data_IF_803304274685
#
_entry.id   IF_803304274685
#
_cell.length_a   1.000
_cell.length_b   1.000
_cell.length_c   1.000
_cell.angle_alpha   90.00
_cell.angle_beta   90.00
_cell.angle_gamma   90.00
#
_symmetry.space_group_name_H-M   'P 1'
#
loop_
_entity.id
_entity.type
_entity.pdbx_description
1 polymer ?
#
# COMPACT_ATOMS: atom_id res chain seq x y z
N UNK A 1 -19.86 -4.58 -0.46
CA UNK A 1 -18.34 -4.73 -0.46
C UNK A 1 -18.01 -6.31 -0.07
N UNK A 2 -16.78 -6.68 -1.23
CA UNK A 2 -16.73 -8.44 -0.41
C UNK A 2 -15.33 -8.57 -0.24
N UNK A 3 -15.07 -9.64 0.37
CA UNK A 3 -13.99 -9.93 1.49
C UNK A 3 -12.60 -10.21 1.16
N UNK A 4 -11.67 -9.86 0.78
CA UNK A 4 -10.65 -10.36 0.39
C UNK A 4 -9.22 -10.54 1.39
N UNK A 5 -8.89 -11.91 0.93
CA UNK A 5 -7.65 -12.09 1.81
C UNK A 5 -6.28 -11.47 0.59
N UNK A 6 -6.18 -11.08 1.29
CA UNK A 6 -4.60 -10.57 0.84
C UNK A 6 -3.33 -11.25 1.13
N UNK A 7 -2.18 -11.33 0.39
CA UNK A 7 -0.90 -12.00 0.77
C UNK A 7 0.22 -11.50 -0.06
N UNK A 8 1.28 -11.57 0.55
CA UNK A 8 2.11 -10.65 -0.32
C UNK A 8 3.68 -11.08 0.78
N UNK A 9 4.67 -11.78 0.24
CA UNK A 9 5.60 -12.03 0.96
C UNK A 9 5.68 -12.30 2.52
N UNK A 10 5.72 -11.96 3.69
CA UNK A 10 5.62 -11.84 4.77
C UNK A 10 3.79 -11.31 5.31
N UNK A 11 3.32 -10.48 4.58
CA UNK A 11 1.99 -9.63 4.74
C UNK A 11 1.09 -10.91 4.34
N UNK A 12 -0.07 -11.00 5.55
CA UNK A 12 -1.54 -11.93 5.20
C UNK A 12 -2.15 -11.21 5.77
N UNK A 13 -3.09 -10.34 5.11
CA UNK A 13 -4.41 -9.30 5.73
C UNK A 13 -5.76 -10.18 5.03
N UNK A 14 -6.77 -9.91 5.92
CA UNK A 14 -7.94 -9.75 5.32
C UNK A 14 -8.58 -8.36 5.43
N UNK A 15 -9.06 -7.93 3.94
CA UNK A 15 -9.39 -6.48 3.58
C UNK A 15 -10.78 -6.86 3.25
N UNK A 16 -11.37 -5.76 3.35
CA UNK A 16 -13.10 -5.27 2.59
C UNK A 16 -12.77 -4.73 1.68
N UNK A 17 -13.11 -4.59 0.51
CA UNK A 17 -13.17 -3.81 -0.52
C UNK A 17 -13.90 -4.22 -1.63
N UNK A 18 -14.55 -2.96 -2.63
CA UNK A 18 -15.46 -3.27 -3.54
C UNK A 18 -14.89 -4.23 -4.79
N UNK A 19 -13.37 -3.83 -5.12
CA UNK A 19 -12.89 -4.53 -5.84
C UNK A 19 -11.10 -5.33 -5.56
N UNK A 20 -10.81 -6.33 -6.23
CA UNK A 20 -9.15 -6.76 -5.43
C UNK A 20 -8.66 -5.65 -5.69
N UNK A 21 -8.51 -4.96 -6.93
CA UNK A 21 -6.99 -3.62 -6.98
C UNK A 21 -7.55 -2.91 -5.49
N UNK A 22 -8.24 -2.23 -5.44
CA UNK A 22 -8.74 -1.23 -4.22
C UNK A 22 -7.91 -2.31 -3.05
N UNK A 23 -8.17 -3.40 -2.24
CA UNK A 23 -8.15 -4.19 -1.75
C UNK A 23 -5.90 -4.14 -1.73
N UNK A 24 -6.12 -4.34 -3.04
CA UNK A 24 -4.45 -4.26 -2.76
C UNK A 24 -3.61 -3.02 -2.45
N UNK A 25 -4.69 -1.96 -3.18
CA UNK A 25 -3.86 -0.89 -2.89
C UNK A 25 -4.08 -0.69 -1.35
N UNK A 26 -5.18 -0.84 -0.76
CA UNK A 26 -5.31 -0.64 0.64
C UNK A 26 -4.21 -1.17 1.42
N UNK A 27 -3.58 -2.85 1.28
CA UNK A 27 -2.60 -3.53 1.81
C UNK A 27 -1.20 -3.11 1.78
N UNK A 28 -1.05 -2.13 0.51
CA UNK A 28 -0.09 -1.09 0.19
C UNK A 28 0.32 -0.06 0.84
N UNK A 29 -1.18 0.53 1.17
CA UNK A 29 -1.35 1.62 1.94
C UNK A 29 -0.77 1.17 3.46
N UNK A 30 -0.54 0.41 3.79
CA UNK A 30 -1.59 -0.22 5.79
C UNK A 30 0.32 -1.06 5.30
N UNK A 31 0.96 -1.32 4.47
CA UNK A 31 2.48 -2.01 4.84
C UNK A 31 3.22 -0.62 4.89
N UNK A 32 3.15 0.37 4.06
CA UNK A 32 3.55 1.62 4.32
C UNK A 32 3.19 2.38 5.81
N UNK A 33 2.32 2.55 5.87
CA UNK A 33 1.87 2.86 7.28
C UNK A 33 2.85 2.43 8.91
N UNK A 34 2.73 1.32 8.48
CA UNK A 34 3.36 0.22 9.62
C UNK A 34 4.91 0.67 9.51
N UNK A 35 5.87 1.14 8.59
CA UNK A 35 6.98 1.35 8.59
C UNK A 35 7.40 3.12 9.16
N UNK A 36 6.42 3.64 9.21
CA UNK A 36 6.64 5.42 9.14
C UNK A 36 7.16 5.03 11.18
N UNK A 37 5.87 4.69 12.06
CA UNK A 37 6.45 4.56 13.62
C UNK A 37 7.93 4.31 13.77
N UNK A 38 8.79 3.86 13.24
CA UNK A 38 10.19 3.83 13.55
C UNK A 38 11.07 4.88 13.40
N UNK A 39 10.88 5.78 13.11
CA UNK A 39 11.45 6.79 12.48
C UNK A 39 10.94 8.11 13.48
N UNK A 40 10.07 8.23 14.01
CA UNK A 40 9.42 9.28 14.71
C UNK A 40 10.57 10.33 15.47
N UNK A 41 11.96 9.49 15.98
CA UNK A 41 12.93 10.28 16.70
C UNK A 41 13.87 11.37 15.46
N UNK A 42 13.86 11.38 14.31
CA UNK A 42 14.84 12.05 13.27
C UNK A 42 13.45 13.14 12.51
N UNK A 43 14.00 14.08 12.51
CA UNK A 43 13.31 15.17 11.82
C UNK A 43 13.58 15.01 10.14
N UNK A 44 12.97 14.24 9.55
CA UNK A 44 13.58 14.20 8.06
C UNK A 44 12.33 14.53 7.33
N UNK A 45 12.40 15.32 5.70
CA UNK A 45 11.38 15.79 5.53
C UNK A 45 10.82 14.19 4.98
N UNK A 46 9.49 14.57 4.26
CA UNK A 46 8.42 13.49 3.68
C UNK A 46 9.17 12.94 2.46
N UNK A 47 9.79 13.40 2.02
CA UNK A 47 10.51 13.16 0.67
C UNK A 47 11.47 11.87 1.01
N UNK A 48 12.45 12.20 1.81
CA UNK A 48 13.36 10.92 2.68
C UNK A 48 12.86 9.86 3.14
N UNK A 49 11.55 10.46 3.78
CA UNK A 49 11.03 9.21 4.57
C UNK A 49 10.35 8.25 3.65
N UNK A 50 10.07 8.69 2.35
CA UNK A 50 9.28 8.51 1.42
C UNK A 50 10.29 7.09 0.59
N UNK A 51 11.41 7.26 0.79
CA UNK A 51 12.84 6.67 0.09
C UNK A 51 13.13 5.32 0.80
N UNK A 52 13.13 5.89 2.29
CA UNK A 52 13.78 4.53 3.12
C UNK A 52 12.28 3.94 3.62
N UNK A 53 11.24 4.29 3.25
CA UNK A 53 10.06 3.98 3.39
C UNK A 53 9.71 2.59 2.08
N UNK A 54 10.37 2.89 0.57
CA UNK A 54 10.30 2.42 0.01
C UNK A 54 11.37 1.03 0.20
N UNK A 55 12.69 1.37 0.65
CA UNK A 55 13.40 0.06 0.80
C UNK A 55 13.30 -0.56 1.73
N UNK A 56 12.28 -0.28 2.66
CA UNK A 56 11.88 -1.47 4.10
C UNK A 56 10.77 -2.05 3.66
N UNK A 57 9.80 -1.03 2.75
CA UNK A 57 8.01 -2.07 2.55
C UNK A 57 8.32 -2.66 1.26
N UNK A 58 9.22 -3.09 0.82
CA UNK A 58 9.74 -4.08 -0.08
C UNK A 58 10.32 -5.12 0.89
N UNK A 59 10.31 -5.17 1.59
CA UNK A 59 11.02 -6.51 2.71
C UNK A 59 9.59 -7.37 3.38
N UNK A 60 8.80 -6.60 3.37
CA UNK A 60 7.08 -7.09 4.01
C UNK A 60 6.19 -7.39 3.25
N UNK A 61 6.40 -6.50 2.00
CA UNK A 61 5.64 -7.25 0.39
C UNK A 61 6.41 -8.14 -0.33
N UNK A 62 6.11 -8.55 -0.59
CA UNK A 62 7.11 -10.03 -1.86
C UNK A 62 6.81 -9.41 -3.58
N UNK A 63 7.81 -9.87 -3.79
CA UNK A 63 7.45 -9.34 -5.56
C UNK A 63 5.56 -9.15 -6.00
N UNK A 64 5.24 -10.01 -5.77
CA UNK A 64 3.41 -10.46 -6.22
C UNK A 64 2.95 -10.06 -4.79
N UNK A 65 1.34 -9.51 -4.84
CA UNK A 65 0.41 -9.35 -4.49
C UNK A 65 -0.56 -10.28 -4.27
N UNK A 66 -0.96 -11.60 -4.22
CA UNK A 66 -1.91 -12.52 -4.58
C UNK A 66 -3.21 -12.17 -3.80
N UNK A 67 -4.51 -12.21 -4.03
CA UNK A 67 -5.74 -11.92 -3.50
C UNK A 67 -6.63 -12.41 -4.11
N UNK A 68 -7.60 -13.33 -2.95
CA UNK A 68 -8.44 -14.13 -3.11
C UNK A 68 -9.77 -13.99 -2.20
N UNK A 69 -11.39 -14.65 -2.86
CA UNK A 69 -12.61 -14.25 -1.82
C UNK A 69 -12.94 -15.09 -1.04
N UNK A 70 -12.15 -15.99 -1.57
CA UNK A 70 -12.53 -17.75 -0.18
C UNK A 70 -11.46 -17.88 0.62
N UNK A 71 -10.05 -17.72 0.73
CA UNK A 71 -9.06 -17.94 1.43
C UNK A 71 -7.25 -17.42 1.36
N UNK A 72 -6.73 -17.90 2.13
CA UNK A 72 -5.28 -17.58 1.96
C UNK A 72 -4.65 -19.00 0.91
N UNK A 73 -3.31 -18.68 0.31
CA UNK A 73 -2.32 -19.99 -0.42
C UNK A 73 -3.29 -20.53 -1.57
N UNK A 74 -4.59 -19.57 -2.45
CA UNK A 74 -5.54 -20.14 -3.19
C UNK A 74 -4.64 -19.99 -4.69
N UNK A 75 -4.57 -21.39 -5.66
CA UNK A 75 -4.04 -21.46 -6.54
C UNK A 75 -5.33 -20.10 -7.89
N UNK A 76 -6.42 -20.01 -7.31
CA UNK A 76 -7.06 -19.48 -8.49
C UNK A 76 -7.61 -17.98 -7.84
N UNK A 77 -6.32 -17.14 -6.91
CA UNK A 77 -6.11 -15.83 -6.39
C UNK A 77 -5.73 -15.02 -7.63
N UNK A 78 -6.22 -13.47 -7.83
CA UNK A 78 -5.76 -12.73 -8.34
C UNK A 78 -4.53 -12.64 -8.51
N UNK A 79 -3.31 -12.27 -8.95
CA UNK A 79 -1.92 -11.87 -8.54
C UNK A 79 -1.74 -10.24 -9.43
N UNK A 80 -1.12 -9.43 -8.87
CA UNK A 80 -0.67 -8.13 -8.87
C UNK A 80 0.79 -8.32 -8.97
N UNK A 81 1.38 -7.51 -9.53
CA UNK A 81 3.18 -7.22 -9.93
C UNK A 81 2.61 -5.82 -8.37
N UNK A 82 3.66 -6.40 -7.45
CA UNK A 82 3.79 -5.36 -5.97
C UNK A 82 4.67 -3.97 -6.17
N UNK A 83 5.02 -3.91 -7.63
CA UNK A 83 5.76 -2.61 -7.87
C UNK A 83 4.66 -2.02 -8.57
N UNK A 84 3.58 -2.65 -9.23
CA UNK A 84 2.91 -1.91 -10.09
C UNK A 84 1.36 -1.39 -9.08
N UNK A 85 1.47 -2.01 -8.44
CA UNK A 85 0.42 -1.46 -6.98
C UNK A 85 0.89 -0.64 -6.29
N UNK A 86 2.52 -0.50 -5.91
CA UNK A 86 2.77 0.57 -5.09
C UNK A 86 3.27 1.87 -5.93
N UNK A 87 3.47 1.48 -7.30
CA UNK A 87 3.58 2.94 -8.32
C UNK A 87 2.16 3.82 -8.38
N UNK A 88 1.07 2.96 -8.27
CA UNK A 88 -0.16 3.32 -8.60
C UNK A 88 -0.83 4.64 -6.88
N UNK A 89 -0.82 3.02 -5.99
CA UNK A 89 -0.20 4.25 -4.42
C UNK A 89 0.30 5.57 -4.52
N UNK A 90 1.54 5.43 -4.69
CA UNK A 90 2.45 6.63 -4.85
C UNK A 90 1.87 7.63 -5.73
N UNK A 91 1.49 7.92 -7.12
CA UNK A 91 0.41 8.13 -8.05
C UNK A 91 -0.76 9.10 -7.09
N UNK A 92 -1.42 8.00 -6.25
CA UNK A 92 -2.88 8.69 -5.61
C UNK A 92 -2.41 9.85 -4.85
N UNK A 93 -1.08 9.59 -3.71
CA UNK A 93 -0.83 9.99 -2.98
C UNK A 93 -0.37 11.32 -3.24
N UNK A 94 0.45 11.40 -4.70
CA UNK A 94 0.74 12.57 -4.96
C UNK A 94 -0.25 13.93 -5.66
N UNK A 95 -0.99 12.78 -5.93
CA UNK A 95 -2.42 13.42 -6.37
C UNK A 95 -3.17 14.04 -5.35
N UNK A 96 -3.55 13.33 -4.45
CA UNK A 96 -3.78 14.23 -3.01
C UNK A 96 -3.25 15.21 -2.36
N UNK A 97 -2.22 15.34 -2.24
CA UNK A 97 -0.90 16.30 -2.05
C UNK A 97 -1.36 17.07 -2.48
N UNK A 98 -1.32 17.26 -4.16
CA UNK A 98 -1.20 18.57 -5.08
C UNK A 98 -3.13 19.16 -4.63
N UNK A 99 -4.03 18.12 -3.99
CA UNK A 99 -5.19 18.17 -3.87
C UNK A 99 -5.49 19.16 -2.92
N UNK A 100 -4.83 18.73 -1.90
CA UNK A 100 -5.17 19.49 -0.53
C UNK A 100 -3.94 20.78 -0.74
N UNK A 101 -2.77 20.66 -1.41
CA UNK A 101 -2.21 22.08 -1.64
C UNK A 101 -2.94 23.04 -1.77
N UNK A 102 -3.31 23.04 -3.18
CA UNK A 102 -4.58 24.29 -3.97
C UNK A 102 -5.85 24.03 -3.13
N UNK A 103 -6.27 22.96 -2.26
CA UNK A 103 -7.38 23.58 -1.24
C UNK A 103 -7.06 25.05 -0.15
N UNK A 104 -5.67 24.64 0.60
CA UNK A 104 -4.56 25.28 1.46
C UNK A 104 -4.82 26.74 0.39
N UNK A 105 -4.49 26.57 -0.27
CA UNK A 105 -4.18 27.91 -1.37
C UNK A 105 -5.35 28.71 -1.45
N UNK A 106 -6.26 28.34 -1.57
CA UNK A 106 -7.51 29.28 -1.63
C UNK A 106 -8.46 29.48 -0.80
N UNK A 107 -7.38 29.52 0.53
CA UNK A 107 -8.35 29.95 1.99
C UNK A 107 -7.29 30.81 2.41
#
# INVERSE_FOLDING_TARGET
MAKFYVQSGTLREMVQADDARKAALWAVHRSMQQILPIYDDHAMPASEKHQVAQLQGLFVLGDEIRLSELGFDRDDALEFETFDIVTEWNQLMIALARLEESLMAVR
#
